data_IF_406296502049
#
_entry.id   IF_406296502049
#
_cell.length_a   1.000
_cell.length_b   1.000
_cell.length_c   1.000
_cell.angle_alpha   90.00
_cell.angle_beta   90.00
_cell.angle_gamma   90.00
#
_symmetry.space_group_name_H-M   'P 1'
#
loop_
_entity.id
_entity.type
_entity.pdbx_description
1 polymer ?
#
# COMPACT_ATOMS: atom_id res chain seq x y z
N UNK A 1 -55.31 24.88 -9.87
CA UNK A 1 -55.74 23.03 -9.47
C UNK A 1 -54.00 22.70 -10.31
N UNK A 2 -53.64 22.07 -9.40
CA UNK A 2 -52.86 20.62 -9.03
C UNK A 2 -52.05 20.22 -10.11
N UNK A 3 -50.84 19.60 -10.08
CA UNK A 3 -50.08 19.03 -9.07
C UNK A 3 -49.10 18.46 -10.32
N UNK A 4 -47.77 18.15 -9.44
CA UNK A 4 -46.55 17.35 -9.81
C UNK A 4 -46.14 16.96 -10.89
N UNK A 5 -44.65 17.29 -11.15
CA UNK A 5 -43.58 16.17 -11.40
C UNK A 5 -41.99 16.61 -10.78
N UNK A 6 -42.11 16.30 -9.63
CA UNK A 6 -40.71 16.30 -8.92
C UNK A 6 -40.44 14.47 -8.98
N UNK A 7 -39.67 14.23 -10.17
CA UNK A 7 -39.53 12.81 -9.61
C UNK A 7 -37.95 12.76 -10.80
N UNK A 8 -36.74 12.98 -10.47
CA UNK A 8 -35.76 12.72 -11.40
C UNK A 8 -34.37 12.38 -10.21
N UNK A 9 -34.82 12.54 -8.62
CA UNK A 9 -33.48 12.50 -7.68
C UNK A 9 -33.02 11.32 -7.49
N UNK A 10 -34.03 10.32 -7.41
CA UNK A 10 -33.92 8.93 -6.55
C UNK A 10 -33.16 7.81 -7.42
N UNK A 11 -32.51 8.11 -8.62
CA UNK A 11 -31.93 6.77 -9.56
C UNK A 11 -30.41 6.98 -9.14
N UNK A 12 -30.01 8.49 -8.91
CA UNK A 12 -28.55 9.04 -8.70
C UNK A 12 -28.15 8.47 -7.56
N UNK A 13 -28.46 8.13 -6.46
CA UNK A 13 -28.35 8.03 -4.87
C UNK A 13 -27.70 6.53 -4.98
N UNK A 14 -29.11 5.73 -5.38
CA UNK A 14 -29.21 4.23 -5.43
C UNK A 14 -27.90 3.75 -6.63
N UNK A 15 -26.98 4.64 -7.44
CA UNK A 15 -25.88 3.67 -8.08
C UNK A 15 -25.22 4.18 -7.26
N UNK A 16 -25.11 5.34 -6.91
CA UNK A 16 -23.62 6.05 -6.40
C UNK A 16 -23.51 4.69 -5.19
N UNK A 17 -24.53 4.28 -4.12
CA UNK A 17 -24.11 3.34 -2.76
C UNK A 17 -24.05 2.20 -3.78
N UNK A 18 -24.27 1.83 -4.52
CA UNK A 18 -24.30 0.53 -5.69
C UNK A 18 -22.44 0.30 -5.76
N UNK A 19 -22.25 1.28 -6.36
CA UNK A 19 -20.89 1.47 -6.92
C UNK A 19 -19.69 1.65 -5.74
N UNK A 20 -20.21 1.94 -4.51
CA UNK A 20 -19.47 2.16 -3.47
C UNK A 20 -19.55 0.39 -2.60
N UNK A 21 -20.24 0.06 -2.72
CA UNK A 21 -20.56 -1.55 -1.76
C UNK A 21 -20.07 -2.16 -2.95
N UNK A 22 -19.18 -1.83 -4.02
CA UNK A 22 -18.64 -2.95 -4.96
C UNK A 22 -17.48 -2.79 -4.73
N UNK A 23 -16.63 -1.71 -4.91
CA UNK A 23 -15.28 -1.55 -4.74
C UNK A 23 -14.89 -1.46 -3.33
N UNK A 24 -15.60 -1.51 -2.49
CA UNK A 24 -16.00 -2.16 -1.23
C UNK A 24 -15.87 -3.48 -0.94
N UNK A 25 -16.51 -4.52 -1.66
CA UNK A 25 -16.22 -5.85 -1.42
C UNK A 25 -14.82 -6.56 -2.05
N UNK A 26 -14.70 -5.37 -3.10
CA UNK A 26 -13.31 -5.77 -3.71
C UNK A 26 -11.95 -5.54 -2.78
N UNK A 27 -12.37 -4.47 -2.13
CA UNK A 27 -10.92 -4.37 -1.06
C UNK A 27 -10.59 -5.34 -0.03
N UNK A 28 -12.01 -5.66 0.47
CA UNK A 28 -12.57 -7.28 1.37
C UNK A 28 -11.80 -8.34 0.68
N UNK A 29 -11.63 -8.44 -0.72
CA UNK A 29 -11.09 -9.51 -1.17
C UNK A 29 -9.81 -9.35 -1.04
N UNK A 30 -9.18 -8.08 -1.29
CA UNK A 30 -8.05 -7.90 -1.16
C UNK A 30 -7.15 -8.17 -0.06
N UNK A 31 -8.02 -7.07 0.89
CA UNK A 31 -7.70 -7.90 3.04
C UNK A 31 -7.37 -9.52 2.73
N UNK A 32 -8.75 -9.99 2.23
CA UNK A 32 -8.82 -11.77 2.41
C UNK A 32 -7.71 -12.20 1.96
N UNK A 33 -7.34 -12.09 0.67
CA UNK A 33 -6.17 -12.67 -0.06
C UNK A 33 -4.57 -12.49 0.63
N UNK A 34 -4.39 -11.06 1.04
CA UNK A 34 -3.05 -10.86 2.14
C UNK A 34 -3.38 -11.36 3.14
N UNK A 35 -4.08 -11.66 3.90
CA UNK A 35 -4.10 -12.52 5.18
C UNK A 35 -4.15 -13.77 5.38
N UNK A 36 -4.55 -14.42 4.15
CA UNK A 36 -4.52 -15.88 4.04
C UNK A 36 -2.95 -15.66 3.67
N UNK A 37 -2.19 -14.95 2.94
CA UNK A 37 -1.03 -15.27 2.77
C UNK A 37 -0.09 -15.27 4.20
N UNK A 38 -0.62 -14.96 5.48
CA UNK A 38 0.10 -14.91 6.85
C UNK A 38 1.61 -14.43 6.72
N UNK A 39 2.43 -15.07 6.93
CA UNK A 39 3.88 -14.39 6.48
C UNK A 39 4.13 -14.75 5.37
N UNK A 40 4.56 -13.07 3.94
CA UNK A 40 4.72 -13.47 3.05
C UNK A 40 5.77 -12.21 2.46
N UNK A 41 6.04 -12.78 1.25
CA UNK A 41 7.53 -12.23 0.70
C UNK A 41 6.54 -11.24 -0.50
N UNK A 42 6.95 -10.26 -1.39
CA UNK A 42 6.89 -9.56 -2.37
C UNK A 42 7.69 -9.28 -3.52
N UNK A 43 8.05 -9.43 -4.79
CA UNK A 43 9.00 -8.27 -5.39
C UNK A 43 8.23 -7.74 -6.23
N UNK A 44 8.76 -6.49 -6.51
CA UNK A 44 8.60 -5.28 -7.33
C UNK A 44 9.18 -4.53 -8.13
N UNK A 45 8.38 -3.88 -9.19
CA UNK A 45 9.32 -2.76 -9.34
C UNK A 45 8.86 -1.53 -9.24
N UNK A 46 9.85 -0.62 -8.79
CA UNK A 46 9.13 0.76 -8.58
C UNK A 46 9.52 2.03 -9.82
N UNK A 47 8.45 2.67 -10.02
CA UNK A 47 9.59 4.03 -11.03
C UNK A 47 8.75 5.15 -10.88
N UNK A 48 9.29 6.16 -11.14
CA UNK A 48 9.04 7.22 -10.74
C UNK A 48 9.86 8.43 -11.51
N UNK A 49 9.14 9.13 -12.74
CA UNK A 49 9.70 9.48 -14.04
C UNK A 49 10.47 8.68 -14.94
N UNK A 50 11.68 8.95 -14.60
CA UNK A 50 13.21 8.70 -15.65
C UNK A 50 13.75 7.21 -14.63
N UNK A 51 13.00 7.45 -13.21
CA UNK A 51 13.46 6.55 -12.37
C UNK A 51 13.28 4.94 -12.31
N UNK A 52 13.95 3.81 -12.23
CA UNK A 52 13.24 2.74 -12.24
C UNK A 52 13.88 1.79 -11.27
N UNK A 53 13.70 1.14 -10.43
CA UNK A 53 14.40 0.32 -9.84
C UNK A 53 13.95 -1.12 -9.41
N UNK A 54 14.05 -2.23 -8.68
CA UNK A 54 13.41 -3.25 -8.26
C UNK A 54 13.82 -3.71 -6.93
N UNK A 55 12.53 -3.92 -6.23
CA UNK A 55 12.53 -4.04 -4.75
C UNK A 55 11.95 -5.54 -4.41
N UNK A 56 12.40 -6.08 -2.99
CA UNK A 56 11.18 -6.88 -2.12
C UNK A 56 11.21 -6.59 -0.87
N UNK A 57 10.53 -7.16 -0.50
CA UNK A 57 10.20 -7.08 1.10
C UNK A 57 9.25 -8.57 2.07
N UNK A 58 9.75 -8.93 3.15
CA UNK A 58 8.96 -9.56 3.72
C UNK A 58 8.41 -9.12 4.47
N UNK A 59 6.87 -9.59 5.34
CA UNK A 59 6.04 -9.42 6.24
C UNK A 59 5.94 -10.93 7.05
N UNK A 60 5.83 -10.20 8.21
CA UNK A 60 5.33 -11.17 9.25
C UNK A 60 5.05 -10.97 10.37
N UNK A 61 3.23 -10.44 10.57
CA UNK A 61 2.59 -9.84 11.65
C UNK A 61 3.19 -8.13 11.23
N UNK A 62 3.04 -7.71 12.25
CA UNK A 62 3.69 -6.21 11.62
C UNK A 62 5.10 -5.49 11.71
N UNK A 63 5.97 -6.88 11.85
CA UNK A 63 7.39 -6.78 11.25
C UNK A 63 7.51 -6.84 9.83
N UNK A 64 9.01 -6.02 9.44
CA UNK A 64 9.12 -6.13 8.11
C UNK A 64 10.45 -5.83 7.92
N UNK A 65 10.81 -6.37 6.41
CA UNK A 65 12.12 -5.80 6.05
C UNK A 65 12.05 -5.50 4.33
N UNK A 66 12.67 -4.54 3.89
CA UNK A 66 12.83 -4.10 2.74
C UNK A 66 14.16 -4.09 2.39
N UNK A 67 14.17 -4.42 1.06
CA UNK A 67 15.50 -4.16 0.38
C UNK A 67 15.38 -3.65 -1.07
N UNK A 68 15.90 -2.49 -1.32
CA UNK A 68 16.02 -1.95 -2.61
C UNK A 68 17.42 -1.14 -2.70
N UNK A 69 17.89 -1.74 -4.03
CA UNK A 69 18.89 -1.28 -4.31
C UNK A 69 19.99 -1.29 -3.23
N UNK A 70 20.56 -0.16 -2.71
CA UNK A 70 21.74 0.12 -1.75
C UNK A 70 21.04 0.33 -0.35
N UNK A 71 19.44 0.13 -0.23
CA UNK A 71 18.62 0.41 0.72
C UNK A 71 18.34 -0.53 1.36
N UNK A 72 18.21 -0.85 2.76
CA UNK A 72 17.55 -1.90 3.72
C UNK A 72 16.47 -1.02 4.52
N UNK A 73 15.29 -1.52 4.95
CA UNK A 73 14.57 -0.98 5.59
C UNK A 73 13.89 -2.17 6.75
N UNK A 74 14.24 -2.13 8.05
CA UNK A 74 14.30 -3.07 9.22
C UNK A 74 12.49 -2.40 9.92
N UNK A 75 11.41 -3.07 10.30
CA UNK A 75 10.77 -2.70 11.55
C UNK A 75 10.03 -4.12 12.27
N UNK A 76 9.89 -3.70 13.62
CA UNK A 76 9.46 -4.94 14.18
C UNK A 76 7.73 -4.28 14.73
N UNK A 77 7.06 -3.41 13.59
CA UNK A 77 6.34 -2.93 13.96
C UNK A 77 6.08 -1.52 14.70
N UNK A 78 7.35 -1.15 15.71
CA UNK A 78 7.07 -0.09 16.12
C UNK A 78 7.87 1.13 15.82
N UNK A 79 9.59 0.36 15.46
CA UNK A 79 10.63 0.98 14.95
C UNK A 79 10.73 1.14 13.83
N UNK A 80 11.22 2.09 13.17
CA UNK A 80 11.58 1.68 11.40
C UNK A 80 12.75 1.83 11.07
N UNK A 81 14.39 1.10 11.14
CA UNK A 81 15.52 1.46 10.35
C UNK A 81 15.76 1.58 9.30
N UNK A 82 16.26 2.33 8.68
CA UNK A 82 16.59 2.66 7.39
C UNK A 82 17.79 3.40 7.02
N UNK A 83 18.44 1.95 6.38
CA UNK A 83 20.28 1.73 6.17
C UNK A 83 20.64 2.36 4.76
N UNK A 84 21.08 3.77 4.50
CA UNK A 84 21.66 3.51 3.66
C UNK A 84 23.54 2.80 3.36
N UNK A 85 23.56 2.16 2.83
CA UNK A 85 24.22 1.78 2.55
C UNK A 85 25.78 2.05 1.53
N UNK A 86 25.19 3.34 0.78
CA UNK A 86 26.15 4.36 0.14
C UNK A 86 26.66 4.91 1.16
N UNK A 87 26.02 5.51 2.15
CA UNK A 87 26.45 6.79 3.27
C UNK A 87 26.93 6.08 4.08
N UNK A 88 26.45 4.77 4.33
CA UNK A 88 26.86 4.24 5.77
C UNK A 88 26.19 5.42 7.06
N UNK A 89 24.90 4.89 6.31
CA UNK A 89 23.98 5.92 7.67
C UNK A 89 22.59 5.35 7.84
N UNK A 90 22.22 5.46 9.06
CA UNK A 90 20.75 4.40 9.49
C UNK A 90 20.39 5.51 10.33
N UNK A 91 18.86 5.58 9.66
CA UNK A 91 18.02 6.94 10.48
C UNK A 91 16.85 5.82 10.82
N UNK A 92 16.90 6.26 12.31
CA UNK A 92 15.86 5.58 12.95
C UNK A 92 14.47 6.66 13.35
N UNK A 93 13.48 5.80 13.15
CA UNK A 93 11.89 6.53 13.10
C UNK A 93 10.64 5.71 14.11
N UNK A 94 9.56 6.56 14.27
CA UNK A 94 8.79 6.15 15.02
C UNK A 94 7.89 5.05 14.00
N UNK A 95 6.88 4.44 13.96
CA UNK A 95 6.41 3.46 12.92
C UNK A 95 5.11 4.30 12.27
N UNK A 96 4.86 5.10 11.39
CA UNK A 96 3.65 5.11 10.82
C UNK A 96 2.41 4.20 10.81
N UNK A 97 1.92 3.88 11.30
CA UNK A 97 0.91 3.35 11.39
C UNK A 97 -0.37 3.19 10.62
N UNK A 98 -0.35 4.65 10.08
CA UNK A 98 -1.51 5.59 8.79
C UNK A 98 -1.04 5.13 8.01
N UNK A 99 0.14 4.45 7.24
CA UNK A 99 0.79 5.12 6.85
C UNK A 99 0.31 3.58 5.23
N UNK A 100 -0.07 4.43 4.35
CA UNK A 100 -0.17 3.15 2.82
C UNK A 100 0.81 2.88 2.13
N UNK A 101 1.71 3.49 2.36
CA UNK A 101 2.39 3.41 1.15
C UNK A 101 3.88 2.13 1.50
N UNK A 102 3.85 1.66 0.43
CA UNK A 102 4.41 0.19 0.45
C UNK A 102 6.13 0.36 0.73
N UNK A 103 6.61 1.31 0.20
CA UNK A 103 8.11 1.85 0.95
C UNK A 103 8.10 2.23 2.34
N UNK A 104 7.34 2.61 3.11
CA UNK A 104 7.04 3.37 4.64
C UNK A 104 6.15 1.78 5.32
N UNK A 105 5.39 1.64 5.06
CA UNK A 105 4.63 0.41 5.38
C UNK A 105 3.92 -0.71 4.74
N UNK A 106 4.66 -1.54 4.64
CA UNK A 106 4.17 -3.02 3.56
C UNK A 106 3.02 -3.34 4.32
N UNK A 107 3.02 -3.59 5.39
CA UNK A 107 2.16 -4.54 6.12
C UNK A 107 0.41 -4.16 6.09
N UNK A 108 0.46 -2.69 5.67
CA UNK A 108 -0.32 -1.80 6.00
C UNK A 108 -1.03 -1.24 4.23
N UNK A 109 -0.74 -1.66 3.49
CA UNK A 109 -0.63 -0.74 2.26
C UNK A 109 -1.18 -1.47 1.31
N UNK A 110 -2.31 -2.96 1.90
CA UNK A 110 -3.39 -3.03 1.17
C UNK A 110 -4.47 -3.29 1.85
N UNK A 111 -4.21 -2.83 3.25
CA UNK A 111 -5.72 -2.89 3.97
C UNK A 111 -6.38 -2.06 4.43
N UNK A 112 -7.45 -1.59 3.64
CA UNK A 112 -8.04 -0.27 3.35
C UNK A 112 -9.50 -0.25 4.14
N UNK A 113 -9.77 -1.66 4.21
CA UNK A 113 -10.96 -1.81 5.19
C UNK A 113 -11.45 -1.49 6.47
N UNK A 114 -12.11 -0.62 6.34
CA UNK A 114 -12.34 0.08 7.91
C UNK A 114 -11.83 1.23 8.49
N UNK A 115 -10.94 1.67 6.91
CA UNK A 115 -9.92 2.94 7.25
C UNK A 115 -10.83 4.34 7.07
N UNK A 116 -10.43 5.40 6.63
CA UNK A 116 -11.23 6.67 6.53
C UNK A 116 -10.72 6.42 4.71
N UNK A 117 -10.01 5.96 4.20
CA UNK A 117 -10.42 5.21 2.77
C UNK A 117 -11.29 5.36 2.12
N UNK A 118 -12.23 6.36 1.22
CA UNK A 118 -13.25 6.02 0.32
C UNK A 118 -12.55 4.84 -1.20
N UNK A 119 -13.32 4.38 -1.52
CA UNK A 119 -13.08 3.52 -2.75
C UNK A 119 -14.22 3.88 -3.64
N UNK A 120 -13.02 4.10 -4.95
CA UNK A 120 -14.18 4.18 -6.33
C UNK A 120 -13.67 3.09 -7.33
N UNK A 121 -14.80 2.24 -8.25
CA UNK A 121 -14.24 1.39 -9.05
C UNK A 121 -14.08 2.23 -10.43
N UNK A 122 -12.64 2.39 -11.16
CA UNK A 122 -12.34 3.49 -12.35
C UNK A 122 -11.96 2.88 -13.10
N UNK A 123 -11.72 1.68 -13.44
CA UNK A 123 -11.37 1.46 -14.70
C UNK A 123 -11.86 -0.91 -14.52
N UNK A 124 -11.81 -1.37 -15.36
CA UNK A 124 -11.74 -2.72 -15.68
C UNK A 124 -11.25 -3.03 -16.79
N UNK A 125 -9.86 -4.03 -16.93
CA UNK A 125 -9.17 -4.24 -17.89
C UNK A 125 -9.08 -6.28 -17.94
N UNK A 126 -9.62 -6.94 -18.73
CA UNK A 126 -9.53 -8.32 -18.87
C UNK A 126 -9.78 -9.08 -17.61
N UNK A 127 -8.98 -9.16 -16.26
CA UNK A 127 -8.56 -10.17 -15.75
C UNK A 127 -8.30 -9.40 -13.66
N UNK A 128 -8.40 -7.68 -14.74
CA UNK A 128 -8.32 -6.68 -13.83
C UNK A 128 -9.50 -5.84 -13.08
N UNK A 129 -9.39 -5.05 -11.74
CA UNK A 129 -9.94 -4.18 -11.83
C UNK A 129 -8.72 -2.99 -11.41
N UNK A 130 -9.11 -1.82 -11.37
CA UNK A 130 -8.10 -0.54 -11.05
C UNK A 130 -9.27 0.15 -9.99
N UNK A 131 -9.11 0.59 -8.70
CA UNK A 131 -9.93 1.02 -7.57
C UNK A 131 -8.95 2.23 -7.19
N UNK A 132 -9.68 3.39 -7.26
CA UNK A 132 -9.20 4.75 -6.99
C UNK A 132 -9.41 4.49 -5.38
N UNK A 133 -8.69 5.34 -4.51
CA UNK A 133 -8.28 5.24 -3.36
C UNK A 133 -8.32 6.74 -2.41
N UNK A 134 -9.32 7.17 -1.92
CA UNK A 134 -8.94 8.41 -1.51
C UNK A 134 -8.87 8.48 0.15
N UNK A 135 -8.08 9.36 0.92
CA UNK A 135 -8.23 9.32 2.42
C UNK A 135 -10.00 10.74 2.56
N UNK A 136 -10.24 9.95 3.35
CA UNK A 136 -11.74 10.88 3.60
C UNK A 136 -10.86 12.54 4.50
N UNK A 137 -9.95 12.01 5.24
CA UNK A 137 -9.27 13.30 5.62
C UNK A 137 -8.14 14.19 4.91
N UNK A 138 -8.41 15.21 4.20
CA UNK A 138 -7.99 15.97 3.48
C UNK A 138 -6.73 16.52 3.98
N UNK A 139 -6.39 16.28 4.76
CA UNK A 139 -4.45 16.58 5.33
C UNK A 139 -3.74 15.34 5.05
N UNK A 140 -4.46 14.24 4.78
CA UNK A 140 -3.67 13.16 4.00
C UNK A 140 -3.91 13.06 2.66
N UNK A 141 -2.46 13.28 2.25
CA UNK A 141 -2.27 13.73 1.24
C UNK A 141 -2.00 12.73 -0.20
N UNK A 142 -2.75 12.84 -1.29
CA UNK A 142 -2.30 11.70 -2.48
C UNK A 142 -3.49 11.11 -2.84
N UNK A 143 -3.70 10.59 -3.73
CA UNK A 143 -4.29 9.67 -4.30
C UNK A 143 -4.02 8.13 -4.65
N UNK A 144 -4.54 7.16 -4.26
CA UNK A 144 -3.93 5.93 -4.69
C UNK A 144 -4.76 4.80 -5.85
N UNK A 145 -4.25 4.44 -6.30
CA UNK A 145 -4.69 3.50 -7.40
C UNK A 145 -3.89 2.18 -7.19
N UNK A 146 -5.03 1.42 -7.01
CA UNK A 146 -5.10 -0.18 -6.52
C UNK A 146 -5.49 -0.99 -7.77
N UNK A 147 -4.79 -2.24 -8.67
CA UNK A 147 -5.10 -2.69 -9.49
C UNK A 147 -4.67 -3.96 -9.14
N UNK A 148 -5.48 -4.78 -8.91
CA UNK A 148 -6.14 -6.24 -8.63
C UNK A 148 -6.71 -7.09 -9.24
N UNK A 149 -6.17 -8.59 -9.35
CA UNK A 149 -6.43 -9.41 -9.78
C UNK A 149 -8.36 -9.41 -9.44
N UNK A 150 -9.04 -10.06 -10.34
CA UNK A 150 -10.82 -9.48 -9.58
C UNK A 150 -10.91 -10.83 -9.46
N UNK A 151 -10.67 -11.98 -10.00
CA UNK A 151 -10.65 -12.92 -9.41
C UNK A 151 -10.29 -13.70 -7.78
N UNK A 152 -9.33 -13.25 -7.74
CA UNK A 152 -8.60 -13.83 -6.25
C UNK A 152 -8.53 -12.51 -5.25
N UNK A 153 -8.29 -11.09 -5.64
CA UNK A 153 -8.01 -9.74 -4.89
C UNK A 153 -6.59 -9.73 -4.52
N UNK A 154 -5.77 -10.65 -5.62
CA UNK A 154 -4.36 -10.59 -5.58
C UNK A 154 -3.77 -9.31 -6.30
N UNK A 155 -3.24 -8.05 -5.34
CA UNK A 155 -3.00 -6.86 -6.09
C UNK A 155 -1.52 -7.08 -7.23
N UNK A 156 -1.85 -6.68 -8.67
CA UNK A 156 -0.43 -6.99 -9.28
C UNK A 156 0.15 -4.98 -9.52
N UNK A 157 -0.71 -4.16 -9.23
CA UNK A 157 0.16 -2.45 -9.40
C UNK A 157 -0.62 -1.67 -8.16
N UNK A 158 0.47 -1.15 -7.39
CA UNK A 158 -0.42 0.05 -7.12
C UNK A 158 0.21 1.99 -7.51
N UNK A 159 -0.37 2.76 -7.52
CA UNK A 159 0.21 3.79 -8.00
C UNK A 159 -0.05 4.90 -7.01
N UNK A 160 0.76 5.79 -6.57
CA UNK A 160 0.68 6.90 -5.61
C UNK A 160 1.01 8.01 -6.40
N UNK A 161 0.42 8.82 -6.24
CA UNK A 161 -0.18 10.20 -6.87
C UNK A 161 0.36 11.39 -5.35
N UNK A 162 1.51 11.51 -4.90
CA UNK A 162 1.68 12.64 -3.92
C UNK A 162 1.97 13.76 -4.83
N UNK A 163 1.75 15.02 -4.15
CA UNK A 163 2.09 16.50 -4.93
C UNK A 163 1.92 16.33 -6.82
N UNK A 164 2.98 16.57 -7.20
CA UNK A 164 3.43 16.31 -8.33
C UNK A 164 4.15 14.82 -9.19
N UNK A 165 4.17 14.59 -8.27
CA UNK A 165 5.01 13.23 -7.99
C UNK A 165 3.81 11.90 -8.40
N UNK A 166 4.69 10.98 -9.22
CA UNK A 166 3.75 9.86 -9.76
C UNK A 166 4.36 8.64 -9.52
N UNK A 167 4.29 7.43 -8.82
CA UNK A 167 5.36 6.60 -8.13
C UNK A 167 4.40 5.22 -8.47
N UNK A 168 5.20 4.47 -9.59
CA UNK A 168 4.28 3.77 -9.84
C UNK A 168 5.02 2.07 -9.36
N UNK A 169 4.44 1.42 -8.75
CA UNK A 169 4.73 -0.13 -8.40
C UNK A 169 3.81 -1.01 -8.90
N UNK A 170 5.01 -1.64 -9.04
CA UNK A 170 4.36 -3.18 -9.99
C UNK A 170 5.03 -4.31 -9.08
N UNK A 171 3.96 -5.02 -8.67
CA UNK A 171 3.63 -6.14 -7.99
C UNK A 171 4.08 -7.28 -8.76
N UNK A 172 5.46 -7.56 -9.17
CA UNK A 172 5.96 -8.85 -9.80
C UNK A 172 5.82 -10.52 -9.43
N UNK A 173 5.56 -10.42 -7.90
CA UNK A 173 5.38 -11.60 -7.02
C UNK A 173 4.68 -11.66 -5.40
N UNK A 174 4.13 -12.05 -5.09
CA UNK A 174 3.76 -12.14 -3.95
C UNK A 174 3.14 -13.32 -3.28
N UNK A 175 3.55 -14.06 -2.34
CA UNK A 175 3.12 -15.43 -1.76
C UNK A 175 3.65 -15.49 -0.52
N UNK A 176 3.18 -16.35 0.00
CA UNK A 176 3.23 -17.15 1.54
C UNK A 176 4.80 -17.31 1.59
N UNK A 177 5.16 -17.18 2.77
CA UNK A 177 6.60 -17.70 3.08
C UNK A 177 6.84 -18.31 4.25
N UNK A 178 8.35 -18.95 4.56
CA UNK A 178 8.39 -19.40 5.81
C UNK A 178 10.05 -18.70 6.56
N UNK A 179 9.66 -19.13 7.63
CA UNK A 179 10.71 -18.38 8.17
C UNK A 179 10.32 -16.69 8.69
N UNK A 180 11.19 -16.02 9.73
CA UNK A 180 10.72 -14.73 10.54
C UNK A 180 11.62 -13.91 9.41
N UNK A 181 10.73 -12.78 9.82
CA UNK A 181 11.64 -11.51 8.97
C UNK A 181 12.98 -11.09 9.84
N UNK A 182 13.57 -10.93 9.10
CA UNK A 182 15.01 -10.47 9.25
C UNK A 182 14.72 -9.03 10.07
N UNK A 183 15.60 -9.00 11.31
CA UNK A 183 15.21 -8.29 12.51
C UNK A 183 16.72 -7.09 12.02
N UNK A 184 16.58 -5.82 12.95
CA UNK A 184 17.75 -5.13 12.83
C UNK A 184 18.38 -5.39 13.81
N UNK A 185 19.74 -5.66 13.73
CA UNK A 185 20.83 -5.52 14.57
C UNK A 185 21.89 -4.62 14.41
N UNK A 186 22.46 -3.83 15.49
CA UNK A 186 23.04 -2.47 15.39
C UNK A 186 24.55 -3.29 14.94
N UNK A 187 24.96 -3.97 15.51
CA UNK A 187 26.12 -4.91 15.75
C UNK A 187 26.46 -5.73 14.17
N UNK A 188 25.76 -5.77 13.31
CA UNK A 188 25.44 -6.03 11.96
C UNK A 188 26.47 -4.65 11.25
N UNK A 189 25.98 -3.13 11.95
CA UNK A 189 26.34 -2.00 10.98
C UNK A 189 27.35 -1.11 11.41
N UNK A 190 28.46 -1.66 12.28
CA UNK A 190 29.54 -1.25 12.57
C UNK A 190 30.28 -0.18 11.60
N UNK A 191 30.49 0.96 12.77
CA UNK A 191 30.92 2.16 11.74
C UNK A 191 29.89 2.85 10.82
N UNK A 192 28.63 2.67 11.19
CA UNK A 192 27.65 3.42 10.38
C UNK A 192 27.14 4.62 11.26
N UNK A 193 26.75 5.78 10.97
CA UNK A 193 26.26 6.72 11.54
C UNK A 193 24.92 6.69 11.81
N UNK A 194 24.77 6.47 12.93
CA UNK A 194 22.69 6.38 13.22
C UNK A 194 22.15 7.89 13.66
N UNK A 195 21.51 8.33 12.93
CA UNK A 195 20.37 9.73 13.27
C UNK A 195 19.09 9.33 14.21
N UNK A 196 18.65 9.38 14.68
CA UNK A 196 17.52 9.23 15.44
C UNK A 196 16.33 10.12 15.99
N UNK A 197 15.62 10.26 15.37
CA UNK A 197 14.33 11.04 15.18
C UNK A 197 13.22 10.53 16.24
N UNK A 198 13.13 9.33 16.68
CA UNK A 198 11.88 8.86 17.49
C UNK A 198 11.56 9.91 18.86
#
# INVERSE_FOLDING_TARGET
MRKIFLACVAVMVGVAAMADERSEAMLKRVAEYVKALGAYEAEFAVGAGDYSTTGRYVVDGDAYHIVVDRAEVYSDGRVRYEVDHERREINVDEMDLASRNIMDNPTRCFDFVGTEYRSEWVSEDGRTVTLHLRSADEAVEGDIYLTVRQASGQPEKIVYHLYDDRIEVDVKKIESRKGGVKSFREADFRGYDIVDFR
#
